data_IF_063886991338
#
_entry.id   IF_063886991338
#
_cell.length_a   1.000
_cell.length_b   1.000
_cell.length_c   1.000
_cell.angle_alpha   90.00
_cell.angle_beta   90.00
_cell.angle_gamma   90.00
#
_symmetry.space_group_name_H-M   'P 1'
#
loop_
_entity.id
_entity.type
_entity.pdbx_description
1 polymer ?
#
# COMPACT_ATOMS: atom_id res chain seq x y z
N UNK A 1 -42.57 0.88 30.32
CA UNK A 1 -43.52 1.60 30.85
C UNK A 1 -42.32 2.72 30.92
N UNK A 2 -42.11 3.58 30.63
CA UNK A 2 -40.83 4.81 30.78
C UNK A 2 -41.85 6.06 31.25
N UNK A 3 -41.56 6.59 32.56
CA UNK A 3 -42.46 7.78 33.62
C UNK A 3 -41.44 8.95 33.31
N UNK A 4 -40.12 8.26 32.81
CA UNK A 4 -39.20 9.76 32.92
C UNK A 4 -39.71 11.33 32.54
N UNK A 5 -40.24 10.97 31.61
CA UNK A 5 -41.11 12.26 30.60
C UNK A 5 -42.20 13.07 31.32
N UNK A 6 -42.74 12.08 32.14
CA UNK A 6 -44.02 12.73 33.08
C UNK A 6 -43.49 13.39 34.09
N UNK A 7 -42.22 13.58 34.70
CA UNK A 7 -41.39 14.47 36.00
C UNK A 7 -41.07 15.42 35.32
N UNK A 8 -41.17 16.45 36.12
CA UNK A 8 -40.88 17.66 35.94
C UNK A 8 -39.70 18.28 36.49
N UNK A 9 -39.04 17.21 37.22
CA UNK A 9 -37.51 17.04 37.11
C UNK A 9 -36.75 16.38 36.24
N UNK A 10 -36.90 16.10 34.86
CA UNK A 10 -36.66 15.45 34.16
C UNK A 10 -35.80 16.33 33.11
N UNK A 11 -34.40 16.58 32.96
CA UNK A 11 -33.28 17.14 32.53
C UNK A 11 -34.22 17.40 30.98
N UNK A 12 -34.51 15.99 29.87
CA UNK A 12 -34.51 16.47 28.87
C UNK A 12 -35.83 17.07 28.13
N UNK A 13 -36.71 17.70 29.29
CA UNK A 13 -37.95 17.75 29.31
C UNK A 13 -37.94 19.07 28.22
N UNK A 14 -38.66 19.50 27.27
CA UNK A 14 -38.67 21.14 26.64
C UNK A 14 -38.67 22.65 27.41
N UNK A 15 -39.39 22.19 28.29
CA UNK A 15 -39.30 23.23 29.63
C UNK A 15 -37.99 23.00 30.34
N UNK A 16 -37.21 22.28 30.62
CA UNK A 16 -36.45 22.53 31.63
C UNK A 16 -35.05 22.50 30.37
N UNK A 17 -34.89 22.27 29.44
CA UNK A 17 -33.84 22.88 28.73
C UNK A 17 -34.46 24.20 28.26
N UNK A 18 -35.71 24.64 28.08
CA UNK A 18 -35.61 26.22 27.63
C UNK A 18 -35.48 27.06 28.93
N UNK A 19 -35.61 26.47 30.15
CA UNK A 19 -34.66 27.56 31.38
C UNK A 19 -33.19 27.78 31.66
N UNK A 20 -32.62 26.03 31.56
CA UNK A 20 -31.27 26.63 31.20
C UNK A 20 -30.80 26.98 30.08
N UNK A 21 -31.47 27.26 28.89
CA UNK A 21 -31.24 28.21 28.18
C UNK A 21 -31.00 29.66 28.26
N UNK A 22 -31.89 29.82 29.29
CA UNK A 22 -32.67 31.15 29.44
C UNK A 22 -30.94 31.86 30.66
N UNK A 23 -30.91 30.66 31.77
CA UNK A 23 -30.05 30.62 32.51
C UNK A 23 -28.76 31.10 32.13
N UNK A 24 -28.56 30.02 30.86
CA UNK A 24 -26.95 30.51 30.56
C UNK A 24 -26.81 31.73 29.36
N UNK A 25 -28.19 32.14 28.87
CA UNK A 25 -27.71 33.28 28.05
C UNK A 25 -27.93 34.39 28.91
N UNK A 26 -28.70 34.56 30.06
CA UNK A 26 -28.57 35.50 31.36
C UNK A 26 -27.03 35.39 31.39
N UNK A 27 -26.19 34.48 32.29
CA UNK A 27 -24.69 34.63 32.79
C UNK A 27 -24.18 35.07 31.37
N UNK A 28 -24.64 34.57 30.03
CA UNK A 28 -23.59 35.57 29.05
C UNK A 28 -23.75 36.87 28.92
N UNK A 29 -25.08 37.32 28.88
CA UNK A 29 -25.02 38.71 29.12
C UNK A 29 -24.87 39.53 30.40
N UNK A 30 -24.19 38.49 31.62
CA UNK A 30 -24.03 39.58 32.60
C UNK A 30 -22.85 39.16 32.37
N UNK A 31 -21.77 37.92 31.46
CA UNK A 31 -19.93 38.48 31.29
C UNK A 31 -20.05 39.19 30.21
N UNK A 32 -20.47 39.29 29.62
CA UNK A 32 -20.48 40.10 28.49
C UNK A 32 -20.15 42.01 28.32
N UNK A 33 -21.66 42.07 29.57
CA UNK A 33 -21.21 43.51 30.21
C UNK A 33 -20.05 43.66 31.15
N UNK A 34 -19.58 42.69 31.65
CA UNK A 34 -17.93 42.72 32.69
C UNK A 34 -17.09 42.77 31.60
N UNK A 35 -17.11 42.30 30.58
CA UNK A 35 -16.19 42.48 29.87
C UNK A 35 -16.17 43.22 28.92
N UNK A 36 -17.36 43.84 28.12
CA UNK A 36 -17.53 45.69 27.66
C UNK A 36 -16.73 47.04 28.70
N UNK A 37 -17.21 46.37 30.07
CA UNK A 37 -16.76 47.21 31.18
C UNK A 37 -15.54 47.31 31.03
N UNK A 38 -14.72 46.09 31.13
CA UNK A 38 -13.25 45.93 30.94
C UNK A 38 -12.21 46.70 29.96
N UNK A 39 -13.19 46.24 28.86
CA UNK A 39 -12.86 46.60 27.52
C UNK A 39 -12.96 48.45 27.57
N UNK A 40 -13.52 48.63 27.87
CA UNK A 40 -14.10 50.29 27.96
C UNK A 40 -12.73 51.05 29.10
N UNK A 41 -13.26 50.41 30.28
CA UNK A 41 -11.90 51.03 31.38
C UNK A 41 -10.29 50.60 30.67
N UNK A 42 -10.03 49.74 29.92
CA UNK A 42 -8.94 49.94 29.26
C UNK A 42 -8.26 51.11 28.33
N UNK A 43 -9.70 51.29 27.45
CA UNK A 43 -10.02 52.11 26.31
C UNK A 43 -9.60 53.37 27.04
N UNK A 44 -9.86 53.51 28.27
CA UNK A 44 -9.76 54.58 28.73
C UNK A 44 -8.59 54.99 29.73
N UNK A 45 -7.91 53.97 30.06
CA UNK A 45 -6.35 53.83 30.65
C UNK A 45 -5.45 54.53 29.68
N UNK A 46 -5.71 53.88 28.48
CA UNK A 46 -4.85 53.78 27.12
C UNK A 46 -5.20 55.10 26.41
N UNK A 47 -6.05 55.82 26.64
CA UNK A 47 -6.31 57.16 25.87
C UNK A 47 -6.01 58.45 27.43
N UNK A 48 -5.61 58.04 28.54
CA UNK A 48 -5.25 58.94 29.67
C UNK A 48 -3.42 58.87 29.61
N UNK A 49 -2.74 57.35 29.34
CA UNK A 49 -2.17 57.34 29.58
C UNK A 49 -1.25 58.05 27.68
N UNK A 50 -1.79 58.34 26.87
CA UNK A 50 -1.26 59.11 25.69
C UNK A 50 -1.64 60.05 26.26
N UNK A 51 -2.45 60.60 26.90
CA UNK A 51 -2.96 62.36 27.02
C UNK A 51 -1.80 62.74 28.29
N UNK A 52 -1.54 62.24 29.06
CA UNK A 52 -0.13 62.48 29.92
C UNK A 52 0.90 62.38 29.10
N UNK A 53 1.16 61.83 28.12
CA UNK A 53 2.39 61.49 27.24
C UNK A 53 2.51 63.23 26.22
N UNK A 54 1.25 63.53 25.81
CA UNK A 54 1.57 64.60 25.24
C UNK A 54 1.41 66.02 25.98
N UNK A 55 1.27 66.12 27.34
CA UNK A 55 0.93 67.16 28.34
C UNK A 55 -0.30 67.74 28.42
N UNK A 56 -1.01 66.73 27.64
CA UNK A 56 -2.60 67.44 27.64
C UNK A 56 -3.64 66.45 29.28
N UNK A 57 -4.36 67.39 29.78
CA UNK A 57 -4.66 67.27 31.16
C UNK A 57 -5.64 65.95 31.06
N UNK A 58 -5.36 65.32 32.14
CA UNK A 58 -6.43 63.73 32.15
C UNK A 58 -7.67 64.15 32.48
N UNK A 59 -8.35 63.75 31.56
CA UNK A 59 -9.86 63.73 32.03
C UNK A 59 -10.65 62.85 33.21
N UNK A 60 -10.57 63.45 34.48
CA UNK A 60 -10.50 62.49 35.56
C UNK A 60 -12.46 62.90 35.97
N UNK A 61 -13.18 62.11 35.86
CA UNK A 61 -14.37 61.98 36.37
C UNK A 61 -14.78 62.31 37.54
N UNK A 62 -13.92 63.11 38.07
CA UNK A 62 -13.79 63.79 39.46
C UNK A 62 -13.01 65.14 39.71
N UNK A 63 -13.54 65.94 38.81
CA UNK A 63 -13.17 67.28 39.05
C UNK A 63 -14.37 68.34 38.77
N UNK A 64 -14.68 68.43 39.87
CA UNK A 64 -16.14 69.62 40.20
C UNK A 64 -17.40 69.87 39.42
N UNK A 65 -18.30 70.21 40.47
CA UNK A 65 -19.73 70.44 40.19
C UNK A 65 -19.63 71.99 40.29
N UNK A 66 -19.43 72.43 38.77
CA UNK A 66 -19.53 73.96 38.39
C UNK A 66 -20.75 74.84 37.48
N UNK A 67 -21.80 75.00 38.51
CA UNK A 67 -22.88 75.47 37.50
C UNK A 67 -22.58 76.50 36.50
N UNK A 68 -22.52 76.26 35.52
CA UNK A 68 -22.55 77.19 33.91
C UNK A 68 -23.99 76.84 33.17
N UNK A 69 -24.99 77.85 33.79
CA UNK A 69 -26.33 78.12 32.99
C UNK A 69 -25.29 78.00 31.28
N UNK A 70 -25.61 77.51 30.70
CA UNK A 70 -25.99 77.95 28.90
C UNK A 70 -26.85 76.75 28.44
N UNK A 71 -28.30 76.70 28.01
CA UNK A 71 -29.28 76.59 27.13
C UNK A 71 -28.04 76.71 25.56
N UNK A 72 -27.90 75.58 25.16
CA UNK A 72 -27.57 75.32 23.89
C UNK A 72 -27.39 73.69 23.41
N UNK A 73 -28.27 73.29 22.75
CA UNK A 73 -28.87 72.37 22.15
C UNK A 73 -27.15 71.33 22.11
N UNK A 74 -28.03 70.00 21.95
CA UNK A 74 -27.50 68.80 21.91
C UNK A 74 -25.95 69.01 21.12
N UNK A 75 -24.96 69.08 21.66
CA UNK A 75 -23.55 68.86 21.45
C UNK A 75 -23.34 67.62 21.67
N UNK A 76 -23.67 66.54 20.69
CA UNK A 76 -23.60 65.14 20.62
C UNK A 76 -21.81 65.47 20.10
N UNK A 77 -20.55 64.98 20.52
CA UNK A 77 -19.56 64.54 20.22
C UNK A 77 -19.51 64.36 18.45
N UNK A 78 -18.98 65.72 18.00
CA UNK A 78 -19.09 66.32 16.63
C UNK A 78 -18.46 64.74 15.74
N UNK A 79 -19.25 63.99 15.71
CA UNK A 79 -18.82 62.99 14.32
C UNK A 79 -18.27 63.31 13.03
N UNK A 80 -17.06 63.91 12.95
CA UNK A 80 -16.22 64.70 11.70
C UNK A 80 -16.57 63.71 10.59
N UNK A 81 -16.80 62.42 10.69
CA UNK A 81 -17.33 61.29 9.63
C UNK A 81 -18.74 60.62 9.60
N UNK A 82 -19.65 61.23 10.53
CA UNK A 82 -21.40 61.10 10.37
C UNK A 82 -21.79 61.37 8.77
N UNK A 83 -21.27 62.84 8.36
CA UNK A 83 -21.73 62.97 7.02
C UNK A 83 -20.60 62.38 5.54
N UNK A 84 -19.54 61.59 6.40
CA UNK A 84 -18.75 60.89 5.32
C UNK A 84 -19.66 59.74 5.63
N UNK A 85 -20.08 58.79 6.48
CA UNK A 85 -20.87 57.92 6.23
C UNK A 85 -21.97 58.08 5.55
N UNK A 86 -22.52 58.95 5.94
CA UNK A 86 -23.95 59.39 5.31
C UNK A 86 -24.08 59.45 3.78
N UNK A 87 -22.59 59.80 3.50
CA UNK A 87 -22.53 60.48 2.00
C UNK A 87 -21.96 59.53 0.96
N UNK A 88 -21.39 58.24 1.89
CA UNK A 88 -20.93 56.55 1.12
C UNK A 88 -22.10 55.76 0.80
N UNK A 89 -23.21 56.31 0.37
CA UNK A 89 -23.99 54.89 0.19
C UNK A 89 -24.27 54.36 -0.84
N UNK A 90 -22.75 54.34 -1.47
CA UNK A 90 -22.59 53.45 -2.51
C UNK A 90 -22.02 52.14 -1.69
N UNK A 91 -23.06 51.59 -0.90
CA UNK A 91 -22.17 49.83 -0.87
C UNK A 91 -22.15 49.51 -1.53
N UNK A 92 -20.62 48.62 -1.31
CA UNK A 92 -20.08 47.99 -2.44
C UNK A 92 -21.19 46.85 -3.00
N UNK A 93 -21.38 46.76 -4.02
CA UNK A 93 -22.17 45.56 -4.28
C UNK A 93 -21.60 44.37 -4.70
N UNK A 94 -20.15 44.57 -4.53
CA UNK A 94 -19.29 43.38 -4.67
C UNK A 94 -19.51 42.73 -2.86
N UNK A 95 -19.27 43.42 -2.35
CA UNK A 95 -19.22 43.14 -0.65
C UNK A 95 -20.83 42.61 0.33
N UNK A 96 -21.58 42.81 -0.21
CA UNK A 96 -23.01 42.95 -0.46
C UNK A 96 -23.08 41.12 -0.64
N UNK A 97 -22.75 40.77 -1.67
CA UNK A 97 -22.78 39.68 -2.73
C UNK A 97 -21.83 38.67 -2.16
N UNK A 98 -20.62 38.90 -1.59
CA UNK A 98 -19.54 38.13 -0.79
C UNK A 98 -20.23 38.01 0.41
N UNK A 99 -20.83 38.63 1.49
CA UNK A 99 -21.61 38.57 2.43
C UNK A 99 -22.64 37.19 2.74
N UNK A 100 -22.98 37.54 1.58
CA UNK A 100 -24.68 36.79 0.84
C UNK A 100 -23.83 35.07 0.58
N UNK A 101 -22.37 35.11 -0.17
CA UNK A 101 -22.03 33.90 -0.56
C UNK A 101 -21.46 33.12 0.52
N UNK A 102 -21.00 34.32 1.73
CA UNK A 102 -20.68 33.52 2.76
C UNK A 102 -21.87 32.45 4.00
N UNK A 103 -22.93 33.84 3.73
CA UNK A 103 -24.04 32.96 4.38
C UNK A 103 -24.42 31.78 4.34
N UNK A 104 -24.68 32.20 2.45
CA UNK A 104 -24.81 31.00 1.80
C UNK A 104 -24.04 29.63 1.73
N UNK A 105 -22.62 29.91 2.14
CA UNK A 105 -21.78 28.79 2.15
C UNK A 105 -21.76 28.34 3.80
N UNK A 106 -22.02 29.20 4.31
CA UNK A 106 -21.99 28.60 5.90
C UNK A 106 -23.61 27.80 6.36
N UNK A 107 -24.66 28.27 6.09
CA UNK A 107 -25.67 27.45 5.36
C UNK A 107 -26.12 26.61 4.95
N UNK A 108 -24.93 26.27 3.57
CA UNK A 108 -24.67 24.63 3.14
C UNK A 108 -23.49 24.11 3.71
N UNK A 109 -23.02 24.76 4.43
CA UNK A 109 -22.42 23.88 5.28
C UNK A 109 -22.58 23.08 6.90
N UNK A 110 -23.92 24.01 7.14
CA UNK A 110 -24.34 23.55 8.47
C UNK A 110 -25.71 22.71 7.61
N UNK A 111 -26.24 22.46 6.36
CA UNK A 111 -27.16 22.09 6.30
C UNK A 111 -28.45 22.51 6.45
N UNK A 112 -28.82 24.26 6.35
CA UNK A 112 -29.73 24.72 6.30
C UNK A 112 -30.60 25.17 4.85
N UNK A 113 -28.82 25.26 3.79
CA UNK A 113 -30.05 25.40 2.82
C UNK A 113 -29.06 24.10 1.72
N UNK A 114 -28.65 23.25 1.81
CA UNK A 114 -28.66 21.91 1.49
C UNK A 114 -29.35 21.18 1.20
N UNK A 115 -30.25 21.02 0.01
CA UNK A 115 -31.69 20.22 -0.14
C UNK A 115 -31.18 18.54 -0.26
N UNK A 116 -32.00 17.93 0.02
CA UNK A 116 -32.06 16.61 -0.13
C UNK A 116 -31.94 16.05 -1.59
N UNK A 117 -30.65 15.43 -1.54
CA UNK A 117 -30.55 14.48 -3.17
C UNK A 117 -29.14 15.47 -3.43
N UNK A 118 -28.95 17.03 -3.16
CA UNK A 118 -28.11 17.24 -4.14
C UNK A 118 -26.46 16.47 -4.20
N UNK A 119 -26.11 16.33 -3.14
CA UNK A 119 -24.71 15.55 -3.13
C UNK A 119 -25.22 13.63 -3.37
N UNK A 120 -25.77 13.75 -4.02
CA UNK A 120 -25.97 12.41 -4.45
C UNK A 120 -25.18 11.93 -5.76
N UNK A 121 -24.48 10.35 -5.50
CA UNK A 121 -23.75 10.33 -6.57
C UNK A 121 -24.28 10.58 -8.30
N UNK A 122 -25.10 10.75 -8.49
CA UNK A 122 -25.78 10.59 -9.65
C UNK A 122 -26.27 12.36 -9.63
N UNK A 123 -26.46 13.00 -9.17
CA UNK A 123 -26.23 14.72 -9.37
C UNK A 123 -24.81 15.00 -9.52
N UNK A 124 -23.90 14.37 -8.18
CA UNK A 124 -22.43 15.07 -8.95
C UNK A 124 -21.91 14.04 -10.49
N UNK A 125 -22.31 12.97 -10.58
CA UNK A 125 -21.84 11.90 -11.87
C UNK A 125 -21.07 11.55 -11.30
N UNK A 126 -20.51 11.32 -10.06
CA UNK A 126 -19.44 10.74 -9.47
C UNK A 126 -20.34 9.24 -9.76
N UNK A 127 -19.38 8.51 -10.22
CA UNK A 127 -19.70 6.68 -10.03
C UNK A 127 -18.91 6.02 -8.87
N UNK A 128 -19.65 5.48 -7.85
CA UNK A 128 -19.26 5.21 -6.60
C UNK A 128 -18.49 3.64 -7.53
N UNK A 129 -17.88 3.34 -6.40
CA UNK A 129 -16.40 1.88 -6.08
C UNK A 129 -17.29 0.98 -6.42
N UNK A 130 -18.52 0.00 -5.89
CA UNK A 130 -19.29 -0.55 -6.57
C UNK A 130 -19.76 -0.43 -7.57
N UNK A 131 -20.55 0.83 -7.77
CA UNK A 131 -21.30 0.94 -9.25
C UNK A 131 -19.97 0.10 -10.66
N UNK A 132 -18.65 0.13 -10.65
CA UNK A 132 -18.13 -0.25 -11.57
C UNK A 132 -17.20 -1.48 -11.39
N UNK A 133 -17.32 -2.13 -12.22
CA UNK A 133 -16.28 -3.36 -11.63
C UNK A 133 -15.36 -3.33 -11.78
N UNK A 134 -13.91 -3.60 -11.06
CA UNK A 134 -12.89 -3.20 -11.16
C UNK A 134 -11.96 -3.46 -12.96
N UNK A 135 -11.06 -2.96 -13.05
CA UNK A 135 -10.56 -2.80 -14.26
C UNK A 135 -9.72 -3.98 -13.90
N UNK A 136 -9.56 -5.63 -14.11
CA UNK A 136 -9.05 -6.18 -14.57
C UNK A 136 -7.73 -6.31 -15.53
N UNK A 137 -6.94 -6.37 -15.13
CA UNK A 137 -5.75 -6.48 -16.53
C UNK A 137 -5.88 -7.54 -17.19
N UNK A 138 -5.97 -7.54 -18.77
CA UNK A 138 -6.41 -8.78 -19.48
C UNK A 138 -4.87 -9.81 -19.52
N UNK A 139 -5.05 -11.48 -19.33
CA UNK A 139 -3.86 -11.96 -19.29
C UNK A 139 -2.92 -11.93 -20.65
N UNK A 140 -1.87 -11.03 -20.42
CA UNK A 140 -1.47 -10.84 -21.93
C UNK A 140 -0.67 -9.58 -21.91
N UNK A 141 -1.43 -8.50 -21.03
CA UNK A 141 -0.84 -7.08 -21.41
C UNK A 141 0.46 -6.87 -21.02
N UNK A 142 1.69 -6.27 -22.15
CA UNK A 142 2.88 -5.94 -22.03
C UNK A 142 3.35 -5.24 -21.02
N UNK A 143 2.42 -4.03 -20.79
CA UNK A 143 2.79 -2.78 -19.73
C UNK A 143 2.12 -3.08 -18.71
N UNK A 144 1.14 -4.74 -18.09
CA UNK A 144 0.79 -4.33 -16.75
C UNK A 144 2.31 -4.94 -15.78
N UNK A 145 2.58 -4.47 -15.30
CA UNK A 145 3.55 -4.27 -14.09
C UNK A 145 3.16 -4.78 -12.81
N UNK A 146 3.47 -5.97 -12.84
CA UNK A 146 2.99 -7.07 -11.52
C UNK A 146 3.49 -5.82 -10.07
N UNK A 147 1.78 -6.08 -9.03
CA UNK A 147 2.43 -4.91 -7.98
C UNK A 147 3.02 -5.45 -7.23
N UNK A 148 4.08 -5.42 -6.37
CA UNK A 148 4.31 -5.60 -5.18
C UNK A 148 5.96 -6.48 -5.96
N UNK A 149 6.07 -6.77 -6.97
CA UNK A 149 7.29 -7.58 -7.30
C UNK A 149 8.58 -7.81 -6.21
N UNK A 150 8.78 -6.83 -5.91
CA UNK A 150 9.57 -6.73 -5.14
C UNK A 150 9.70 -7.88 -3.64
N UNK A 151 8.70 -7.68 -3.43
CA UNK A 151 8.45 -8.33 -1.83
C UNK A 151 7.87 -10.01 -2.30
N UNK A 152 7.26 -9.86 -3.23
CA UNK A 152 6.71 -11.79 -4.37
C UNK A 152 8.94 -12.12 -4.50
N UNK A 153 9.43 -11.43 -4.84
CA UNK A 153 10.41 -11.90 -4.70
C UNK A 153 11.02 -12.40 -3.63
N UNK A 154 11.24 -10.96 -2.63
CA UNK A 154 11.72 -11.40 -1.58
C UNK A 154 10.93 -12.31 -0.72
N UNK A 155 9.95 -13.03 -0.71
CA UNK A 155 9.25 -13.75 -0.40
C UNK A 155 9.25 -15.05 -0.93
N UNK A 156 9.91 -15.24 -2.39
CA UNK A 156 10.38 -16.57 -2.67
C UNK A 156 10.85 -17.13 -2.52
N UNK A 157 10.66 -18.72 -1.75
CA UNK A 157 12.12 -19.20 -0.99
C UNK A 157 13.42 -19.89 -2.41
N UNK A 158 12.96 -19.91 -3.70
CA UNK A 158 14.17 -20.04 -5.15
C UNK A 158 14.87 -18.96 -4.95
N UNK A 159 14.68 -17.71 -4.48
CA UNK A 159 15.39 -16.49 -4.40
C UNK A 159 16.44 -16.35 -2.97
N UNK A 160 15.72 -16.95 -2.35
CA UNK A 160 17.03 -17.21 -1.26
C UNK A 160 18.06 -18.81 -1.75
N UNK A 161 17.33 -19.51 -1.68
CA UNK A 161 18.26 -21.03 -2.23
C UNK A 161 19.18 -20.35 -3.51
N UNK A 162 18.77 -19.66 -4.80
CA UNK A 162 19.70 -19.21 -5.27
C UNK A 162 20.75 -17.93 -5.24
N UNK A 163 20.16 -17.47 -3.62
CA UNK A 163 21.87 -16.39 -3.02
C UNK A 163 22.71 -17.53 -2.46
N UNK A 164 22.04 -18.69 -1.87
CA UNK A 164 23.01 -19.14 -0.99
C UNK A 164 23.73 -20.23 -2.08
N UNK A 165 23.41 -20.30 -3.55
CA UNK A 165 24.19 -21.10 -4.26
C UNK A 165 25.73 -19.95 -4.87
N UNK A 166 26.57 -20.69 -5.08
CA UNK A 166 27.71 -19.96 -6.12
C UNK A 166 27.00 -19.52 -6.97
N UNK A 167 27.24 -18.43 -7.91
CA UNK A 167 26.59 -18.43 -8.83
C UNK A 167 27.01 -18.55 -10.30
N UNK A 168 26.04 -19.99 -10.80
CA UNK A 168 26.59 -20.70 -11.90
C UNK A 168 26.81 -19.94 -12.94
N UNK A 169 28.10 -19.82 -13.67
CA UNK A 169 28.75 -19.45 -14.68
C UNK A 169 27.00 -19.72 -15.87
N UNK A 170 26.47 -18.87 -15.95
CA UNK A 170 25.61 -18.65 -17.16
C UNK A 170 26.17 -18.38 -18.46
N UNK A 171 26.43 -19.18 -19.35
CA UNK A 171 26.86 -19.05 -20.62
C UNK A 171 26.10 -18.01 -20.85
N UNK A 172 26.16 -16.88 -21.75
CA UNK A 172 25.07 -16.34 -22.45
C UNK A 172 24.91 -17.17 -24.11
N UNK A 173 24.63 -17.57 -23.59
CA UNK A 173 23.92 -19.08 -25.10
C UNK A 173 22.60 -18.30 -25.36
N UNK A 174 22.69 -17.20 -26.46
CA UNK A 174 21.93 -16.43 -27.00
C UNK A 174 20.73 -17.11 -27.11
N UNK A 175 19.28 -17.71 -26.39
CA UNK A 175 18.18 -18.28 -27.14
C UNK A 175 17.25 -17.30 -27.08
N UNK A 176 17.02 -16.93 -28.65
CA UNK A 176 15.67 -16.46 -29.29
C UNK A 176 15.12 -18.03 -28.94
N UNK A 177 15.19 -18.54 -27.74
CA UNK A 177 13.74 -19.52 -28.16
C UNK A 177 12.45 -19.16 -28.56
N UNK A 178 12.23 -19.46 -29.49
CA UNK A 178 10.83 -18.85 -30.26
C UNK A 178 9.90 -20.27 -29.17
N UNK A 179 8.89 -19.50 -28.32
CA UNK A 179 8.10 -20.26 -27.45
C UNK A 179 7.13 -21.15 -28.62
N UNK A 180 7.47 -21.96 -28.77
CA UNK A 180 6.50 -22.74 -29.56
C UNK A 180 5.33 -23.14 -28.61
N UNK A 181 4.29 -22.56 -28.75
CA UNK A 181 3.22 -22.99 -28.26
C UNK A 181 2.67 -24.43 -28.18
N UNK A 182 2.62 -24.63 -26.93
CA UNK A 182 1.75 -26.02 -26.40
C UNK A 182 1.10 -25.82 -27.18
N UNK A 183 0.10 -26.77 -27.97
CA UNK A 183 -1.61 -26.84 -28.05
C UNK A 183 -2.25 -27.40 -26.92
N UNK A 184 -2.84 -26.11 -26.29
CA UNK A 184 -4.21 -26.42 -25.40
C UNK A 184 -5.10 -27.58 -25.24
N UNK A 185 -4.98 -28.78 -25.09
CA UNK A 185 -5.74 -30.06 -25.28
C UNK A 185 -7.46 -29.39 -24.65
N UNK A 186 -8.55 -29.31 -25.28
CA UNK A 186 -9.41 -29.14 -24.74
C UNK A 186 -9.93 -30.11 -24.52
N UNK A 187 -10.70 -29.85 -23.16
CA UNK A 187 -11.99 -30.93 -22.48
C UNK A 187 -13.19 -31.68 -23.06
N UNK A 188 -13.08 -33.16 -23.27
CA UNK A 188 -14.27 -33.79 -23.76
C UNK A 188 -14.95 -33.44 -24.82
N UNK A 189 -15.67 -34.41 -25.69
CA UNK A 189 -15.89 -35.95 -25.32
C UNK A 189 -16.44 -37.08 -26.60
N UNK A 190 -16.95 -37.43 -26.28
CA UNK A 190 -17.60 -38.89 -27.36
C UNK A 190 -16.56 -40.03 -28.00
N UNK A 191 -16.64 -41.04 -28.15
CA UNK A 191 -16.44 -42.74 -28.27
C UNK A 191 -16.97 -43.12 -29.77
N UNK A 192 -16.04 -44.05 -30.47
CA UNK A 192 -15.31 -44.15 -31.58
C UNK A 192 -16.13 -44.70 -32.43
N UNK A 193 -15.98 -44.27 -33.96
CA UNK A 193 -16.54 -44.75 -35.33
C UNK A 193 -15.29 -45.09 -36.46
N UNK A 194 -15.37 -46.04 -36.40
CA UNK A 194 -14.93 -46.85 -37.68
C UNK A 194 -14.53 -46.16 -39.17
N UNK A 195 -13.43 -45.87 -39.69
CA UNK A 195 -13.23 -46.34 -40.81
C UNK A 195 -12.03 -46.74 -41.66
N UNK A 196 -12.20 -47.93 -42.25
CA UNK A 196 -11.13 -48.47 -43.24
C UNK A 196 -10.73 -47.05 -44.27
N UNK A 197 -9.35 -46.97 -44.34
CA UNK A 197 -8.46 -46.45 -45.22
C UNK A 197 -7.32 -47.35 -45.85
N UNK A 198 -7.13 -48.09 -46.73
CA UNK A 198 -5.61 -48.52 -47.26
C UNK A 198 -5.11 -47.34 -48.08
N UNK A 199 -4.19 -47.06 -48.15
CA UNK A 199 -3.37 -46.61 -49.40
C UNK A 199 -1.39 -47.50 -48.61
N UNK A 200 -0.76 -47.79 -50.11
CA UNK A 200 0.74 -47.74 -50.18
C UNK A 200 1.12 -49.07 -49.66
N UNK A 201 2.13 -50.10 -50.61
CA UNK A 201 2.27 -49.45 -51.78
C UNK A 201 3.34 -50.74 -52.21
N UNK A 202 2.97 -52.07 -52.93
CA UNK A 202 4.25 -52.40 -53.78
C UNK A 202 5.35 -52.26 -53.45
N UNK A 203 6.18 -53.59 -52.81
CA UNK A 203 7.78 -53.23 -53.55
C UNK A 203 7.83 -55.22 -54.31
N UNK A 204 8.15 -55.34 -55.84
CA UNK A 204 8.04 -56.75 -56.25
C UNK A 204 9.22 -57.17 -55.95
N UNK A 205 9.57 -58.34 -55.30
CA UNK A 205 10.48 -59.45 -55.99
C UNK A 205 10.41 -60.50 -56.50
N UNK A 206 10.17 -61.19 -57.25
CA UNK A 206 10.05 -62.37 -58.12
C UNK A 206 10.62 -64.03 -57.74
N UNK A 207 9.77 -64.91 -57.43
CA UNK A 207 10.20 -65.90 -58.18
C UNK A 207 11.51 -66.32 -58.44
N UNK A 208 11.86 -68.04 -57.52
CA UNK A 208 12.47 -68.93 -57.83
C UNK A 208 12.24 -70.42 -57.13
N UNK A 209 11.18 -71.15 -57.39
CA UNK A 209 11.05 -72.20 -57.03
C UNK A 209 11.84 -73.38 -58.12
N UNK A 210 13.07 -74.03 -57.53
CA UNK A 210 13.33 -75.32 -57.98
C UNK A 210 14.82 -75.61 -58.00
N UNK A 211 15.46 -76.59 -57.03
CA UNK A 211 16.14 -78.13 -57.20
C UNK A 211 16.13 -78.47 -56.05
N UNK A 212 15.47 -79.75 -55.83
CA UNK A 212 16.27 -80.70 -55.04
C UNK A 212 16.90 -81.23 -55.46
N UNK A 213 18.57 -81.51 -55.16
CA UNK A 213 18.99 -82.80 -55.01
C UNK A 213 20.20 -82.54 -54.41
N UNK A 214 20.97 -83.54 -53.86
CA UNK A 214 22.52 -83.32 -53.43
C UNK A 214 22.78 -83.63 -51.70
N UNK A 215 22.61 -84.23 -51.32
CA UNK A 215 23.27 -84.73 -49.77
C UNK A 215 24.57 -84.74 -50.29
N UNK A 216 25.46 -84.79 -48.91
CA UNK A 216 26.77 -85.00 -48.81
C UNK A 216 27.61 -83.64 -49.04
N UNK A 217 27.63 -82.49 -48.42
CA UNK A 217 29.27 -81.82 -47.54
C UNK A 217 28.69 -81.35 -46.71
N UNK A 218 28.23 -81.90 -45.18
CA UNK A 218 27.43 -81.50 -44.07
C UNK A 218 29.08 -81.39 -42.83
N UNK A 219 29.37 -80.21 -42.48
CA UNK A 219 29.90 -80.06 -41.04
C UNK A 219 30.55 -78.51 -40.69
N UNK A 220 31.70 -78.23 -42.22
CA UNK A 220 32.81 -77.13 -42.55
C UNK A 220 32.10 -75.98 -42.33
N UNK A 221 30.71 -75.51 -43.50
CA UNK A 221 30.41 -74.13 -43.28
C UNK A 221 29.07 -73.78 -42.40
N UNK A 222 28.91 -74.54 -41.54
CA UNK A 222 27.89 -74.22 -40.37
C UNK A 222 28.72 -73.85 -38.85
N UNK A 223 29.86 -73.67 -39.35
CA UNK A 223 31.16 -73.62 -38.01
C UNK A 223 31.10 -72.42 -37.71
N UNK A 224 31.92 -72.16 -39.31
CA UNK A 224 31.59 -70.25 -39.75
C UNK A 224 30.91 -69.56 -39.18
N UNK A 225 29.15 -69.70 -39.85
CA UNK A 225 28.17 -68.69 -39.41
C UNK A 225 27.62 -68.87 -38.05
N UNK A 226 28.13 -70.27 -37.15
CA UNK A 226 27.93 -69.57 -35.94
C UNK A 226 29.09 -69.07 -35.16
N UNK A 227 30.04 -68.70 -35.40
CA UNK A 227 31.19 -68.46 -35.11
C UNK A 227 30.61 -66.83 -34.93
N UNK A 228 30.65 -66.59 -36.70
CA UNK A 228 30.03 -64.99 -36.95
C UNK A 228 28.89 -64.58 -35.95
N UNK A 229 27.94 -65.36 -35.96
CA UNK A 229 26.55 -65.09 -35.11
C UNK A 229 27.08 -65.08 -33.69
N UNK A 230 27.90 -65.94 -32.75
CA UNK A 230 28.08 -65.70 -31.83
C UNK A 230 29.08 -64.33 -31.80
N UNK A 231 30.13 -64.19 -32.52
CA UNK A 231 30.79 -62.62 -32.48
C UNK A 231 30.06 -61.69 -32.64
N UNK A 232 28.93 -61.86 -33.36
CA UNK A 232 27.85 -60.30 -33.58
C UNK A 232 27.11 -60.17 -31.76
N UNK A 233 26.98 -61.23 -31.38
CA UNK A 233 26.27 -61.78 -30.27
C UNK A 233 26.63 -60.74 -29.29
N UNK A 234 28.25 -61.35 -29.11
CA UNK A 234 29.24 -60.88 -28.30
C UNK A 234 29.56 -59.47 -28.21
N UNK A 235 29.58 -58.81 -29.71
CA UNK A 235 29.69 -57.44 -30.08
C UNK A 235 29.02 -56.04 -29.67
N UNK A 236 27.39 -57.60 -29.62
CA UNK A 236 26.04 -56.47 -29.22
C UNK A 236 26.25 -56.50 -27.77
N UNK A 237 26.70 -57.39 -27.16
CA UNK A 237 26.25 -57.76 -25.59
C UNK A 237 27.79 -56.56 -25.21
N UNK A 238 28.81 -56.35 -25.85
CA UNK A 238 29.62 -55.17 -25.35
C UNK A 238 29.35 -53.67 -25.55
N UNK A 239 28.38 -53.74 -26.75
CA UNK A 239 27.85 -52.24 -26.90
C UNK A 239 26.97 -51.81 -25.64
N UNK A 240 26.15 -52.89 -25.30
CA UNK A 240 25.56 -52.62 -24.29
C UNK A 240 25.86 -52.16 -23.39
N UNK A 241 26.98 -52.97 -22.74
CA UNK A 241 28.10 -52.64 -21.53
C UNK A 241 28.21 -51.63 -21.53
N UNK A 242 29.22 -51.03 -22.71
CA UNK A 242 29.29 -50.09 -23.25
C UNK A 242 28.54 -48.57 -22.80
N UNK A 243 27.36 -48.87 -23.15
CA UNK A 243 25.89 -48.15 -23.25
C UNK A 243 25.19 -48.04 -21.51
N UNK A 244 25.74 -48.91 -20.92
CA UNK A 244 25.51 -49.11 -19.81
C UNK A 244 25.92 -48.44 -18.74
N UNK A 245 27.47 -48.11 -19.05
CA UNK A 245 28.35 -47.83 -18.24
C UNK A 245 28.29 -46.33 -18.87
N UNK A 246 28.48 -45.95 -20.27
CA UNK A 246 28.27 -44.26 -19.90
C UNK A 246 26.57 -43.99 -19.03
N UNK A 247 25.83 -44.87 -19.25
CA UNK A 247 24.63 -44.04 -18.57
C UNK A 247 24.68 -44.06 -16.67
N UNK A 248 25.63 -45.03 -16.53
CA UNK A 248 26.35 -45.76 -15.20
C UNK A 248 27.20 -44.07 -14.79
N UNK A 249 28.07 -43.81 -16.06
CA UNK A 249 29.19 -42.40 -15.49
C UNK A 249 28.18 -41.14 -15.36
N UNK A 250 27.33 -41.10 -16.37
CA UNK A 250 26.31 -39.92 -16.22
C UNK A 250 25.42 -39.80 -14.72
N UNK A 251 25.12 -40.75 -14.42
CA UNK A 251 24.17 -41.16 -13.06
C UNK A 251 24.74 -40.45 -12.19
N UNK A 252 26.33 -41.11 -12.06
CA UNK A 252 27.13 -40.41 -10.71
C UNK A 252 27.47 -39.13 -10.88
N UNK A 253 27.77 -38.71 -12.47
CA UNK A 253 28.29 -37.36 -12.76
C UNK A 253 26.96 -36.17 -12.12
N UNK A 254 25.78 -37.01 -12.24
CA UNK A 254 24.70 -35.92 -11.69
C UNK A 254 24.36 -36.15 -10.06
N UNK A 255 24.90 -37.29 -9.97
CA UNK A 255 24.79 -37.25 -8.23
C UNK A 255 25.87 -36.83 -7.55
N UNK A 256 26.98 -36.58 -8.31
CA UNK A 256 28.27 -35.72 -7.90
C UNK A 256 27.81 -34.53 -8.31
N UNK A 257 26.87 -34.28 -8.73
CA UNK A 257 26.55 -32.60 -9.09
C UNK A 257 25.54 -32.02 -8.04
N UNK A 258 24.56 -33.07 -7.90
CA UNK A 258 23.39 -32.97 -6.88
C UNK A 258 23.94 -32.79 -5.37
N UNK A 259 25.06 -33.24 -5.24
CA UNK A 259 25.55 -33.80 -3.69
C UNK A 259 26.32 -32.88 -3.59
N UNK A 260 26.99 -32.01 -4.23
CA UNK A 260 28.05 -30.58 -3.91
C UNK A 260 26.86 -29.41 -4.22
N UNK A 261 25.48 -29.27 -4.97
CA UNK A 261 25.18 -28.37 -4.57
C UNK A 261 24.28 -28.29 -3.52
N UNK A 262 23.42 -29.94 -2.73
CA UNK A 262 23.53 -29.87 -1.39
C UNK A 262 24.59 -29.55 -0.69
N UNK A 263 25.66 -30.15 -0.46
CA UNK A 263 27.02 -29.52 0.10
C UNK A 263 26.95 -27.81 0.43
N UNK A 264 27.34 -27.05 -0.88
CA UNK A 264 27.28 -25.64 -1.09
C UNK A 264 25.72 -25.08 -0.40
N UNK A 265 24.78 -25.81 -0.59
CA UNK A 265 23.41 -25.04 0.19
C UNK A 265 23.86 -25.58 1.91
N UNK A 266 23.97 -26.59 2.26
CA UNK A 266 23.97 -27.02 3.68
C UNK A 266 25.70 -26.48 4.54
N UNK A 267 26.59 -26.14 3.55
CA UNK A 267 28.01 -25.82 3.93
C UNK A 267 27.97 -24.89 4.83
N UNK A 268 28.35 -24.78 5.98
CA UNK A 268 28.73 -23.67 7.16
C UNK A 268 29.26 -22.60 6.23
N UNK A 269 28.43 -21.06 5.90
CA UNK A 269 29.44 -19.93 5.31
C UNK A 269 30.61 -20.17 6.62
N UNK A 270 31.36 -20.69 6.43
CA UNK A 270 33.03 -19.63 6.99
C UNK A 270 32.82 -18.54 6.88
N UNK A 271 32.41 -17.81 8.54
CA UNK A 271 32.89 -16.53 8.71
C UNK A 271 34.31 -16.20 7.91
N UNK A 272 34.83 -15.51 6.90
CA UNK A 272 36.02 -14.96 6.34
C UNK A 272 36.53 -15.28 7.66
N UNK A 273 37.78 -15.42 8.35
CA UNK A 273 38.76 -15.49 8.96
C UNK A 273 38.45 -14.32 9.64
N UNK A 274 37.72 -14.41 10.88
CA UNK A 274 37.70 -13.79 12.19
C UNK A 274 38.47 -14.52 13.01
N UNK A 275 39.51 -14.84 13.28
CA UNK A 275 40.34 -14.39 13.88
C UNK A 275 39.48 -14.39 15.74
N UNK A 276 39.42 -15.54 16.61
CA UNK A 276 39.44 -15.39 17.76
C UNK A 276 39.34 -14.24 18.96
N UNK A 277 39.08 -12.94 18.64
CA UNK A 277 39.12 -12.04 19.54
C UNK A 277 38.28 -11.96 20.33
N UNK A 278 37.78 -11.77 21.04
CA UNK A 278 36.20 -11.38 22.14
C UNK A 278 36.52 -9.81 21.28
N UNK A 279 34.88 -9.48 21.13
CA UNK A 279 35.07 -8.45 20.24
C UNK A 279 34.68 -7.57 22.21
N UNK A 280 35.01 -6.58 22.32
CA UNK A 280 34.98 -5.20 22.98
C UNK A 280 33.40 -5.09 23.54
N UNK A 281 33.26 -5.61 24.66
CA UNK A 281 31.29 -4.70 25.10
C UNK A 281 31.92 -3.84 24.72
N UNK A 282 30.82 -2.57 24.33
CA UNK A 282 30.67 -1.67 24.47
C UNK A 282 29.97 -0.80 25.77
N UNK A 283 31.67 -0.61 26.31
CA UNK A 283 31.34 0.46 27.57
C UNK A 283 29.97 1.41 27.67
N UNK A 284 28.96 0.94 27.83
CA UNK A 284 27.34 1.52 27.78
C UNK A 284 27.67 3.00 29.32
N UNK A 285 28.19 3.78 28.82
CA UNK A 285 28.49 5.04 29.78
C UNK A 285 27.06 5.16 30.62
N UNK A 286 26.87 5.29 31.29
CA UNK A 286 25.29 5.73 31.68
C UNK A 286 24.88 7.70 32.12
N UNK A 287 23.92 7.88 31.14
CA UNK A 287 23.87 9.55 31.06
C UNK A 287 23.46 9.93 32.47
N UNK A 288 22.91 9.39 33.59
CA UNK A 288 22.53 9.71 35.03
C UNK A 288 23.49 9.20 36.08
N UNK A 289 22.90 9.66 37.27
CA UNK A 289 23.72 9.31 38.18
C UNK A 289 22.34 8.18 38.80
N UNK A 290 22.98 7.08 39.32
CA UNK A 290 22.11 5.72 39.34
C UNK A 290 21.55 5.67 40.86
N UNK A 291 21.31 6.85 41.16
CA UNK A 291 21.14 6.83 42.60
C UNK A 291 19.67 5.58 43.35
N UNK A 292 18.34 5.70 42.19
CA UNK A 292 17.15 4.92 42.46
C UNK A 292 17.37 3.66 42.35
N UNK A 293 18.48 3.09 41.58
CA UNK A 293 18.46 1.81 41.50
C UNK A 293 19.29 1.22 41.09
N UNK A 294 20.50 0.86 42.18
CA UNK A 294 22.07 0.57 41.95
C UNK A 294 22.32 -0.75 41.30
N UNK A 295 21.63 -1.67 41.59
CA UNK A 295 21.68 -3.38 41.12
C UNK A 295 21.29 -3.02 39.89
N UNK A 296 20.53 -2.92 39.09
CA UNK A 296 19.97 -2.45 37.09
C UNK A 296 21.16 -1.79 36.83
N UNK A 297 21.93 -0.64 37.37
CA UNK A 297 23.27 -0.17 37.02
C UNK A 297 24.52 -1.11 36.84
N UNK A 298 24.62 -2.08 37.96
CA UNK A 298 25.78 -3.15 37.67
C UNK A 298 25.36 -3.96 36.75
N UNK A 299 24.85 -4.51 36.19
CA UNK A 299 24.52 -5.81 35.51
C UNK A 299 25.12 -5.30 33.73
N UNK A 300 25.31 -3.90 33.06
CA UNK A 300 25.27 -3.31 32.12
C UNK A 300 27.35 -3.33 31.96
N UNK A 301 27.77 -4.02 33.11
CA UNK A 301 29.44 -4.01 33.29
C UNK A 301 30.30 -5.25 33.00
N UNK A 302 29.93 -6.22 32.37
CA UNK A 302 30.09 -7.47 32.03
C UNK A 302 30.87 -7.23 30.37
#
# INVERSE_FOLDING_TARGET
>A
MNILPKKRWHVRTKDNIARVRRDEAAAQVEEQKRQEKLELAESEARINFLRRQSGLPEKTSQAQSAPVHNEAESQAPLNLFEDYQNHVKTTNKELEKEKKEEQEKYEKQIGYLTYLGQDTNEALKVRSWYEVAPKREEVGDPNAKELHLKQKLAQDPLTLINALLPPEKRTKEATKRKRERIPTIPPGESSPAHSSRSSHSKSKKQKKEKQERKHKKSKTHKSHKREAKKESLLAAEHQKRENLDRLRRERLRREMAERLRSEALFAPKEPASVASTPAPTPKIVQKYNSQFNPEFAKQNQV
#
